data_IF_876898640623
#
_entry.id   IF_876898640623
#
_cell.length_a   1.000
_cell.length_b   1.000
_cell.length_c   1.000
_cell.angle_alpha   90.00
_cell.angle_beta   90.00
_cell.angle_gamma   90.00
#
_symmetry.space_group_name_H-M   'P 1'
#
loop_
_entity.id
_entity.type
_entity.pdbx_description
1 polymer ?
#
# COMPACT_ATOMS: atom_id res chain seq x y z
N UNK A 1 22.70 -21.94 -36.92
CA UNK A 1 21.31 -22.48 -36.89
C UNK A 1 20.27 -21.58 -37.05
N UNK A 2 19.80 -21.21 -37.70
CA UNK A 2 18.82 -19.99 -37.62
C UNK A 2 17.42 -20.89 -37.73
N UNK A 3 17.07 -20.60 -36.39
CA UNK A 3 15.72 -21.30 -36.22
C UNK A 3 14.49 -20.80 -36.52
N UNK A 4 13.76 -21.89 -37.49
CA UNK A 4 12.65 -21.80 -38.11
C UNK A 4 10.90 -21.22 -37.30
N UNK A 5 10.55 -19.93 -37.75
CA UNK A 5 9.10 -19.69 -37.39
C UNK A 5 8.19 -21.19 -37.22
N UNK A 6 7.89 -21.51 -36.57
CA UNK A 6 7.19 -22.96 -36.07
C UNK A 6 5.31 -22.05 -37.13
N UNK A 7 5.21 -20.86 -36.93
CA UNK A 7 4.05 -20.61 -37.14
C UNK A 7 4.89 -19.53 -38.58
N UNK A 8 3.21 -20.14 -39.58
CA UNK A 8 2.90 -19.66 -40.65
C UNK A 8 2.10 -18.48 -40.83
N UNK A 9 2.33 -17.45 -41.30
CA UNK A 9 1.02 -16.07 -41.34
C UNK A 9 0.23 -16.52 -42.03
N UNK A 10 -1.10 -16.27 -41.88
CA UNK A 10 -2.19 -16.42 -42.36
C UNK A 10 -2.25 -15.87 -43.85
N UNK A 11 -2.94 -16.00 -44.17
CA UNK A 11 -2.89 -15.85 -46.48
C UNK A 11 -4.12 -14.27 -45.98
N UNK A 12 -3.46 -12.94 -45.90
CA UNK A 12 -4.59 -12.16 -45.57
C UNK A 12 -3.44 -10.92 -44.75
N UNK A 13 -3.36 -9.77 -45.77
CA UNK A 13 -3.00 -8.55 -44.98
C UNK A 13 -3.77 -7.93 -43.99
N UNK A 14 -3.24 -7.58 -42.59
CA UNK A 14 -3.96 -7.17 -41.41
C UNK A 14 -4.05 -5.75 -41.93
N UNK A 15 -5.31 -5.08 -41.92
CA UNK A 15 -5.88 -4.35 -41.68
C UNK A 15 -6.94 -4.44 -40.08
N UNK A 16 -6.86 -3.77 -39.09
CA UNK A 16 -7.60 -4.45 -37.98
C UNK A 16 -8.63 -4.77 -38.04
N UNK A 17 -9.74 -4.49 -39.12
CA UNK A 17 -10.57 -4.46 -39.31
C UNK A 17 -11.58 -5.62 -39.67
N UNK A 18 -10.28 -6.26 -41.25
CA UNK A 18 -10.75 -7.46 -41.94
C UNK A 18 -10.01 -8.81 -40.66
N UNK A 19 -9.01 -8.50 -40.11
CA UNK A 19 -8.72 -9.95 -39.30
C UNK A 19 -9.78 -10.28 -38.48
N UNK A 20 -10.67 -9.56 -38.12
CA UNK A 20 -11.57 -9.82 -36.76
C UNK A 20 -13.37 -10.81 -37.55
N UNK A 21 -12.99 -10.53 -39.18
CA UNK A 21 -13.92 -10.75 -40.11
C UNK A 21 -13.44 -12.78 -40.28
N UNK A 22 -12.24 -12.58 -40.48
CA UNK A 22 -11.25 -13.32 -41.01
C UNK A 22 -11.41 -14.72 -39.54
N UNK A 23 -11.35 -14.22 -38.56
CA UNK A 23 -11.00 -15.26 -37.41
C UNK A 23 -12.67 -15.79 -37.33
N UNK A 24 -13.91 -14.56 -37.35
CA UNK A 24 -14.70 -15.24 -37.40
C UNK A 24 -15.44 -16.01 -38.16
N UNK A 25 -14.92 -16.47 -39.59
CA UNK A 25 -15.02 -17.48 -40.29
C UNK A 25 -14.23 -18.50 -40.04
N UNK A 26 -12.90 -18.77 -39.63
CA UNK A 26 -12.22 -19.58 -39.01
C UNK A 26 -12.89 -20.22 -38.34
N UNK A 27 -13.85 -19.42 -37.36
CA UNK A 27 -14.00 -20.19 -36.01
C UNK A 27 -15.22 -20.74 -36.39
N UNK A 28 -16.28 -20.26 -37.19
CA UNK A 28 -17.60 -20.72 -37.53
C UNK A 28 -17.18 -22.03 -38.44
N UNK A 29 -16.27 -21.83 -39.29
CA UNK A 29 -16.12 -23.59 -40.07
C UNK A 29 -14.74 -24.26 -39.26
N UNK A 30 -14.76 -23.76 -38.07
CA UNK A 30 -13.65 -25.23 -37.67
C UNK A 30 -13.78 -25.58 -36.40
N UNK A 31 -14.75 -24.71 -35.66
CA UNK A 31 -15.59 -24.93 -34.10
C UNK A 31 -16.91 -25.31 -34.79
N UNK A 32 -16.96 -26.66 -34.22
CA UNK A 32 -18.88 -26.88 -34.17
C UNK A 32 -19.46 -26.46 -33.57
N UNK A 33 -20.66 -25.90 -33.83
CA UNK A 33 -21.25 -25.08 -33.48
C UNK A 33 -21.96 -25.69 -32.48
N UNK A 34 -21.75 -25.78 -31.03
CA UNK A 34 -22.39 -25.96 -29.90
C UNK A 34 -22.77 -25.12 -29.22
N UNK A 35 -22.96 -23.89 -29.63
CA UNK A 35 -23.17 -22.57 -29.15
C UNK A 35 -23.15 -21.41 -29.49
N UNK A 36 -23.48 -20.02 -29.49
CA UNK A 36 -23.25 -18.69 -30.19
C UNK A 36 -22.07 -18.50 -30.66
N UNK A 37 -21.46 -18.07 -31.38
CA UNK A 37 -20.41 -18.07 -31.79
C UNK A 37 -19.87 -16.30 -30.84
N UNK A 38 -20.70 -15.40 -31.06
CA UNK A 38 -20.51 -14.27 -30.62
C UNK A 38 -20.30 -14.48 -28.97
N UNK A 39 -20.66 -15.21 -28.11
CA UNK A 39 -20.31 -15.49 -26.46
C UNK A 39 -19.39 -16.40 -26.49
N UNK A 40 -18.65 -16.79 -27.29
CA UNK A 40 -17.83 -17.81 -27.22
C UNK A 40 -16.00 -16.95 -27.65
N UNK A 41 -16.52 -15.66 -28.85
CA UNK A 41 -15.64 -14.64 -28.86
C UNK A 41 -15.39 -14.08 -27.90
N UNK A 42 -16.40 -13.38 -27.06
CA UNK A 42 -16.49 -12.59 -25.99
C UNK A 42 -15.52 -13.35 -24.57
N UNK A 43 -16.19 -14.94 -24.48
CA UNK A 43 -15.75 -15.91 -23.44
C UNK A 43 -14.16 -16.00 -23.70
N UNK A 44 -13.56 -16.03 -24.89
CA UNK A 44 -12.68 -16.04 -25.29
C UNK A 44 -11.26 -14.90 -25.12
N UNK A 45 -11.64 -13.83 -24.13
CA UNK A 45 -10.69 -12.95 -23.88
C UNK A 45 -9.52 -13.07 -23.78
N UNK A 46 -8.52 -12.34 -24.51
CA UNK A 46 -7.27 -12.36 -24.51
C UNK A 46 -6.56 -12.56 -23.52
N UNK A 47 -5.91 -13.43 -23.07
CA UNK A 47 -5.30 -13.45 -22.17
C UNK A 47 -3.50 -13.23 -22.58
N UNK A 48 -3.34 -11.77 -22.10
CA UNK A 48 -2.29 -11.26 -22.21
C UNK A 48 -1.07 -11.74 -21.26
N UNK A 49 -0.20 -13.02 -21.87
CA UNK A 49 1.43 -13.72 -20.82
C UNK A 49 1.74 -12.11 -20.19
N UNK A 50 2.40 -11.49 -21.17
CA UNK A 50 3.34 -10.20 -21.15
C UNK A 50 2.37 -9.17 -19.74
N UNK A 51 3.03 -8.73 -19.08
CA UNK A 51 2.72 -7.36 -18.25
C UNK A 51 2.80 -5.81 -19.09
N UNK A 52 3.04 -6.32 -19.94
CA UNK A 52 3.52 -5.18 -21.22
C UNK A 52 2.16 -4.54 -21.72
N UNK A 53 1.62 -5.61 -22.20
CA UNK A 53 0.30 -5.92 -23.01
C UNK A 53 -0.61 -5.47 -22.01
N UNK A 54 -0.98 -5.69 -21.22
CA UNK A 54 -2.49 -4.74 -20.63
C UNK A 54 -2.43 -3.46 -20.60
N UNK A 55 -3.71 -3.30 -21.82
CA UNK A 55 -4.49 -2.17 -21.86
C UNK A 55 -4.71 -1.14 -20.78
N UNK A 56 -4.46 -1.57 -19.53
CA UNK A 56 -4.65 -0.55 -18.83
C UNK A 56 -4.06 0.97 -18.92
N UNK A 57 -4.51 1.89 -19.82
CA UNK A 57 -3.53 3.06 -20.11
C UNK A 57 -3.20 3.79 -19.19
N UNK A 58 -1.54 4.59 -19.04
CA UNK A 58 -0.92 4.63 -17.96
C UNK A 58 -1.79 5.61 -17.27
N UNK A 59 -2.31 6.62 -17.89
CA UNK A 59 -3.25 7.86 -17.59
C UNK A 59 -3.97 7.04 -16.52
N UNK A 60 -5.10 5.66 -16.41
CA UNK A 60 -5.70 5.43 -16.05
C UNK A 60 -5.08 5.24 -14.72
N UNK A 61 -4.24 3.88 -14.78
CA UNK A 61 -3.17 3.75 -13.25
C UNK A 61 -3.08 5.31 -12.36
N UNK A 62 -2.79 6.29 -13.34
CA UNK A 62 -2.41 7.66 -12.54
C UNK A 62 -3.59 8.11 -12.10
N UNK A 63 -4.75 8.08 -13.03
CA UNK A 63 -5.54 8.63 -12.16
C UNK A 63 -6.39 7.76 -10.93
N UNK A 64 -6.71 6.48 -11.19
CA UNK A 64 -6.39 5.32 -9.87
C UNK A 64 -5.95 5.53 -8.62
N UNK A 65 -4.76 6.00 -8.86
CA UNK A 65 -3.92 5.95 -7.77
C UNK A 65 -3.78 7.48 -7.14
N UNK A 66 -4.18 8.32 -8.21
CA UNK A 66 -4.43 9.87 -7.15
C UNK A 66 -5.78 9.99 -6.58
N UNK A 67 -7.18 8.81 -6.64
CA UNK A 67 -8.01 8.77 -6.15
C UNK A 67 -7.84 7.94 -5.07
N UNK A 68 -7.41 6.90 -4.90
CA UNK A 68 -7.19 5.80 -4.09
C UNK A 68 -5.97 7.28 -2.77
N UNK A 69 -4.64 7.61 -3.17
CA UNK A 69 -4.37 8.63 -1.95
C UNK A 69 -5.06 9.61 -1.49
N UNK A 70 -6.39 10.35 -2.34
CA UNK A 70 -7.49 11.41 -1.87
C UNK A 70 -8.53 10.54 -0.84
N UNK A 71 -8.69 9.14 -1.13
CA UNK A 71 -10.08 8.09 -0.12
C UNK A 71 -9.02 7.48 0.33
N UNK A 72 -7.57 7.66 1.20
CA UNK A 72 -7.11 7.03 2.28
C UNK A 72 -7.45 8.40 3.08
N UNK A 73 -8.20 8.41 4.23
CA UNK A 73 -8.98 9.41 5.17
C UNK A 73 -7.80 10.19 5.82
N UNK A 74 -8.76 11.64 4.88
CA UNK A 74 -7.70 12.99 4.76
C UNK A 74 -6.93 13.11 6.17
N UNK A 75 -5.86 12.84 6.49
CA UNK A 75 -5.07 13.05 7.64
C UNK A 75 -4.63 15.13 7.58
N UNK A 76 -5.54 15.78 8.68
CA UNK A 76 -5.72 16.95 8.74
C UNK A 76 -3.81 17.56 8.07
N UNK A 77 -3.49 18.43 7.46
CA UNK A 77 -2.81 18.86 6.85
C UNK A 77 -2.12 19.65 8.29
N UNK A 78 -0.62 20.23 8.16
CA UNK A 78 0.20 21.33 9.16
C UNK A 78 -0.51 22.32 9.53
N UNK A 79 -0.84 23.04 8.20
CA UNK A 79 -1.82 24.20 8.30
C UNK A 79 -2.88 23.97 9.02
N UNK A 80 -4.03 23.13 8.92
CA UNK A 80 -5.46 22.48 9.83
C UNK A 80 -5.15 22.21 10.87
N UNK A 81 -4.12 21.52 11.56
CA UNK A 81 -3.97 20.94 13.11
C UNK A 81 -3.54 22.29 13.60
N UNK A 82 -2.48 23.00 13.21
CA UNK A 82 -2.33 24.65 13.11
C UNK A 82 -3.63 25.63 13.84
N UNK A 83 -4.30 25.12 13.10
CA UNK A 83 -5.59 25.93 12.50
C UNK A 83 -6.68 25.59 14.25
N UNK A 84 -6.52 24.62 14.15
CA UNK A 84 -7.35 23.69 14.71
C UNK A 84 -7.20 23.54 16.62
N UNK A 85 -5.82 23.99 16.35
CA UNK A 85 -4.82 24.18 18.00
C UNK A 85 -4.93 22.78 18.35
N UNK A 86 -4.43 21.46 17.53
CA UNK A 86 -5.04 19.93 18.16
C UNK A 86 -3.73 20.20 19.45
N UNK A 87 -2.65 20.49 19.30
CA UNK A 87 -1.69 20.49 19.91
C UNK A 87 -1.70 21.50 21.33
N UNK A 88 -2.57 22.48 21.22
CA UNK A 88 -2.89 23.83 22.00
C UNK A 88 -3.32 22.97 23.43
N UNK A 89 -2.40 22.61 24.20
CA UNK A 89 -2.68 22.43 25.88
C UNK A 89 -3.46 23.81 26.45
N UNK A 90 -4.25 23.87 27.96
CA UNK A 90 -4.73 24.56 28.47
C UNK A 90 -3.39 24.68 29.45
N UNK A 91 -2.95 26.23 29.94
CA UNK A 91 -2.16 26.64 30.58
C UNK A 91 -2.55 25.55 32.48
N UNK A 92 -3.76 25.66 32.55
CA UNK A 92 -3.93 25.10 33.81
C UNK A 92 -3.21 23.57 33.71
N UNK A 93 -3.45 22.77 32.62
CA UNK A 93 -2.90 21.26 32.11
C UNK A 93 -1.65 21.31 32.20
N UNK A 94 -0.72 22.00 32.14
CA UNK A 94 0.65 21.83 32.18
C UNK A 94 1.34 22.04 33.18
N UNK A 95 0.60 21.32 34.82
CA UNK A 95 0.88 20.44 35.95
C UNK A 95 1.52 19.05 35.61
N UNK A 96 2.91 19.13 35.95
CA UNK A 96 3.38 17.50 35.66
C UNK A 96 2.36 17.07 36.93
N UNK A 97 1.98 17.43 37.94
CA UNK A 97 1.42 16.26 38.62
C UNK A 97 0.18 15.71 37.89
N UNK A 98 -0.39 15.69 36.85
CA UNK A 98 -1.24 15.81 36.54
C UNK A 98 -1.50 14.53 35.41
N UNK A 99 0.20 14.73 35.09
CA UNK A 99 0.49 13.33 34.29
C UNK A 99 1.48 12.27 35.22
N UNK A 100 1.64 12.78 36.76
CA UNK A 100 1.93 11.26 37.30
C UNK A 100 1.40 10.46 37.41
N UNK A 101 -0.23 9.80 37.37
CA UNK A 101 -0.73 8.39 37.42
C UNK A 101 -0.66 8.14 35.80
N UNK A 102 -0.68 8.32 35.15
CA UNK A 102 0.23 8.32 33.60
C UNK A 102 1.18 7.32 33.65
N UNK A 103 2.35 8.00 34.15
CA UNK A 103 3.44 7.28 34.36
C UNK A 103 3.36 6.39 35.12
N UNK A 104 2.87 5.94 36.55
CA UNK A 104 2.94 4.94 36.83
C UNK A 104 1.83 3.86 36.37
N UNK A 105 0.85 4.01 35.81
CA UNK A 105 0.47 3.18 34.80
C UNK A 105 1.26 2.62 33.59
N UNK A 106 2.21 3.47 32.87
CA UNK A 106 3.24 2.80 32.46
C UNK A 106 4.27 2.13 32.70
N UNK A 107 4.88 2.42 34.60
CA UNK A 107 5.40 1.06 35.28
C UNK A 107 4.91 -0.09 35.31
N UNK A 108 3.34 0.36 35.84
CA UNK A 108 2.68 -1.06 36.05
C UNK A 108 2.61 -2.01 34.69
N UNK A 109 2.25 -1.41 33.65
CA UNK A 109 2.26 -2.32 32.42
C UNK A 109 3.80 -3.05 32.13
N UNK A 110 4.53 -1.87 32.43
CA UNK A 110 6.20 -2.91 32.54
C UNK A 110 6.52 -3.81 32.99
N UNK A 111 6.09 -3.50 34.11
CA UNK A 111 6.73 -4.81 35.46
C UNK A 111 5.60 -5.87 35.02
N UNK A 112 4.74 -6.05 34.41
CA UNK A 112 3.64 -7.10 33.85
C UNK A 112 4.39 -7.77 32.78
N UNK A 113 4.50 -6.92 31.89
CA UNK A 113 5.37 -7.20 30.51
C UNK A 113 7.22 -7.80 30.47
N UNK A 114 7.21 -7.75 31.86
CA UNK A 114 8.73 -8.05 32.57
C UNK A 114 8.57 -9.64 33.33
N UNK A 115 7.26 -9.43 33.72
CA UNK A 115 7.20 -10.80 34.91
C UNK A 115 6.59 -12.06 33.65
N UNK A 116 5.87 -11.24 32.76
CA UNK A 116 5.66 -12.42 31.75
C UNK A 116 7.13 -13.60 31.08
N UNK A 117 7.93 -13.23 30.87
CA UNK A 117 9.25 -14.34 31.04
C UNK A 117 10.25 -13.27 30.06
N UNK A 118 11.54 -14.22 30.33
CA UNK A 118 12.54 -13.19 30.17
C UNK A 118 12.94 -13.73 28.10
N UNK A 119 12.36 -14.45 27.54
CA UNK A 119 12.13 -15.22 26.68
C UNK A 119 11.25 -14.25 25.66
N UNK A 120 12.30 -13.67 24.49
CA UNK A 120 11.40 -12.72 23.83
C UNK A 120 11.11 -11.33 24.07
N UNK A 121 11.81 -10.93 25.56
CA UNK A 121 11.64 -9.80 26.01
C UNK A 121 11.93 -8.24 25.51
N UNK A 122 13.11 -8.81 24.53
CA UNK A 122 13.29 -7.70 23.61
C UNK A 122 12.44 -7.11 22.42
N UNK A 123 11.91 -8.26 21.64
CA UNK A 123 10.96 -8.03 20.76
C UNK A 123 9.68 -7.53 21.39
N UNK A 124 9.27 -8.18 22.85
CA UNK A 124 8.02 -7.36 23.25
C UNK A 124 8.31 -5.87 23.55
N UNK A 125 9.70 -5.62 24.26
CA UNK A 125 10.06 -4.09 24.13
C UNK A 125 9.64 -3.02 22.93
N UNK A 126 10.42 -3.84 21.36
CA UNK A 126 10.23 -3.31 20.48
C UNK A 126 8.79 -2.93 20.11
N UNK A 127 8.05 -3.47 20.19
CA UNK A 127 6.39 -3.33 19.85
C UNK A 127 5.89 -2.98 21.68
N UNK A 128 6.13 -2.07 22.59
CA UNK A 128 5.80 -1.67 23.46
C UNK A 128 5.30 -0.15 23.25
N UNK A 129 4.14 0.24 23.61
CA UNK A 129 3.72 1.75 23.66
C UNK A 129 4.70 2.26 24.75
N UNK A 130 5.28 3.42 24.14
CA UNK A 130 6.33 4.29 25.04
C UNK A 130 5.71 5.67 25.70
N UNK A 131 4.11 5.88 25.81
CA UNK A 131 3.24 6.70 25.75
C UNK A 131 3.32 6.95 27.16
N UNK A 132 3.99 7.63 28.30
CA UNK A 132 4.21 7.99 29.41
C UNK A 132 5.68 7.31 30.27
N UNK A 133 6.48 6.91 29.14
CA UNK A 133 7.50 6.96 29.72
C UNK A 133 8.67 7.54 30.44
N UNK A 134 9.19 7.64 31.21
CA UNK A 134 10.44 8.76 31.42
C UNK A 134 11.25 8.30 30.97
N UNK A 135 12.00 9.22 30.09
CA UNK A 135 12.93 8.83 29.26
C UNK A 135 14.13 10.19 29.68
N UNK A 136 15.31 9.80 29.82
CA UNK A 136 16.43 9.99 30.46
C UNK A 136 17.31 10.58 28.75
N UNK A 137 17.73 11.22 28.25
CA UNK A 137 18.56 11.58 26.99
C UNK A 137 19.74 11.42 27.80
N UNK A 138 20.69 9.81 27.41
CA UNK A 138 22.19 10.18 27.22
C UNK A 138 22.72 10.76 26.30
N UNK A 139 23.43 11.54 26.47
CA UNK A 139 24.61 12.38 25.11
C UNK A 139 25.61 11.35 24.72
N UNK A 140 25.45 10.57 23.94
CA UNK A 140 26.75 9.73 23.48
C UNK A 140 26.69 9.59 21.92
N UNK A 141 25.43 9.66 21.54
CA UNK A 141 25.51 10.02 19.95
C UNK A 141 24.67 10.90 19.69
N UNK A 142 24.08 12.15 20.45
CA UNK A 142 23.32 13.34 19.93
C UNK A 142 24.51 13.79 19.21
N UNK A 143 24.03 14.40 17.50
CA UNK A 143 25.12 15.77 17.48
C UNK A 143 24.70 16.89 17.39
N UNK A 144 24.08 17.17 18.39
CA UNK A 144 23.41 18.50 18.88
C UNK A 144 23.89 18.77 20.24
N UNK A 145 24.93 19.76 20.82
CA UNK A 145 25.39 20.43 22.12
C UNK A 145 24.63 20.68 23.19
N UNK A 146 23.21 21.06 22.61
CA UNK A 146 22.21 21.95 23.84
C UNK A 146 21.66 21.31 24.51
N UNK A 147 21.90 19.57 25.14
CA UNK A 147 20.59 18.59 25.30
C UNK A 147 20.48 18.90 27.19
N UNK A 148 21.90 19.45 27.67
CA UNK A 148 22.19 19.79 29.27
C UNK A 148 22.54 21.54 29.60
N UNK A 149 21.55 22.03 29.20
CA UNK A 149 21.32 23.20 30.45
C UNK A 149 20.05 23.45 30.89
N UNK A 150 19.33 22.60 31.63
CA UNK A 150 19.23 22.50 33.18
C UNK A 150 19.08 21.91 34.18
#
# INVERSE_FOLDING_TARGET
MLGESVYQPLPGSTSNKLGQKAVKEFVNEFIRPTSDVKKVLDDMKPVYIDRSHTFVKEEDRKKLAKKLKHEKDGKLTAREKRRLKVYDVPKEAHQYKLFEPLSQLWQGYMSKLLSQGSVNFEQKLIKADFHGATMTGMVTMATNECINQT
#
